data_IF_106049352360
#
_entry.id   IF_106049352360
#
_cell.length_a   1.000
_cell.length_b   1.000
_cell.length_c   1.000
_cell.angle_alpha   90.00
_cell.angle_beta   90.00
_cell.angle_gamma   90.00
#
_symmetry.space_group_name_H-M   'P 1'
#
loop_
_entity.id
_entity.type
_entity.pdbx_description
1 polymer ?
#
# COMPACT_ATOMS: atom_id res chain seq x y z
N UNK A 1 -11.94 -23.90 1.04
CA UNK A 1 -12.02 -22.96 -0.27
C UNK A 1 -12.35 -23.18 -1.47
N UNK A 2 -12.53 -22.56 -2.77
CA UNK A 2 -12.40 -22.97 -3.80
C UNK A 2 -11.16 -22.49 -4.64
N UNK A 3 -10.33 -23.05 -5.03
CA UNK A 3 -9.13 -22.86 -5.76
C UNK A 3 -9.00 -21.65 -6.74
N UNK A 4 -10.26 -21.55 -7.18
CA UNK A 4 -10.28 -20.01 -7.84
C UNK A 4 -10.44 -18.59 -7.14
N UNK A 5 -10.79 -18.87 -5.57
CA UNK A 5 -11.02 -18.06 -4.85
C UNK A 5 -9.64 -17.58 -3.32
N UNK A 6 -9.08 -18.89 -3.46
CA UNK A 6 -7.95 -18.33 -3.30
C UNK A 6 -6.42 -17.47 -4.37
N UNK A 7 -6.70 -18.59 -5.41
CA UNK A 7 -6.29 -17.35 -6.52
C UNK A 7 -6.02 -16.23 -6.86
N UNK A 8 -7.19 -15.65 -6.44
CA UNK A 8 -8.06 -14.09 -6.34
C UNK A 8 -7.63 -13.87 -5.31
N UNK A 9 -7.92 -14.19 -4.04
CA UNK A 9 -6.87 -13.82 -2.60
C UNK A 9 -5.29 -13.63 -2.66
N UNK A 10 -5.05 -14.36 -3.36
CA UNK A 10 -3.26 -14.45 -3.18
C UNK A 10 -2.54 -13.23 -4.60
N UNK A 11 -3.80 -12.85 -5.83
CA UNK A 11 -3.09 -12.03 -6.38
C UNK A 11 -3.46 -10.86 -5.83
N UNK A 12 -5.02 -10.47 -5.29
CA UNK A 12 -5.16 -8.88 -4.91
C UNK A 12 -3.78 -8.87 -3.39
N UNK A 13 -3.82 -9.88 -3.10
CA UNK A 13 -2.78 -9.69 -2.08
C UNK A 13 -0.98 -9.34 -2.48
N UNK A 14 -0.75 -9.72 -3.24
CA UNK A 14 0.66 -8.82 -4.16
C UNK A 14 0.20 -7.19 -4.92
N UNK A 15 -1.01 -7.25 -5.25
CA UNK A 15 -1.37 -5.97 -6.25
C UNK A 15 -1.47 -4.84 -4.71
N UNK A 16 -1.88 -5.23 -3.88
CA UNK A 16 -2.13 -4.48 -2.38
C UNK A 16 -0.62 -4.04 -1.92
N UNK A 17 0.26 -4.99 -1.83
CA UNK A 17 1.48 -4.92 -1.35
C UNK A 17 2.56 -4.49 -2.56
N UNK A 18 2.61 -4.24 -3.71
CA UNK A 18 3.05 -3.79 -4.96
C UNK A 18 2.65 -2.16 -4.69
N UNK A 19 1.36 -1.87 -4.43
CA UNK A 19 0.81 -0.09 -3.99
C UNK A 19 1.24 0.33 -3.40
N UNK A 20 1.01 -0.74 -2.13
CA UNK A 20 2.10 0.06 -0.90
C UNK A 20 3.45 0.20 -0.84
N UNK A 21 4.20 -0.79 -1.27
CA UNK A 21 6.07 -0.51 -1.55
C UNK A 21 5.62 0.85 -2.30
N UNK A 22 4.94 0.99 -3.77
CA UNK A 22 5.61 2.29 -4.42
C UNK A 22 5.24 3.64 -3.70
N UNK A 23 3.83 3.14 -2.79
CA UNK A 23 3.49 4.56 -2.06
C UNK A 23 4.74 4.84 -0.82
N UNK A 24 5.13 4.34 -0.59
CA UNK A 24 6.19 4.67 0.57
C UNK A 24 7.24 5.04 -0.06
N UNK A 25 7.94 4.46 -1.15
CA UNK A 25 8.94 4.94 -1.90
C UNK A 25 8.63 6.26 -2.50
N UNK A 26 7.64 6.54 -3.02
CA UNK A 26 7.19 7.97 -3.29
C UNK A 26 7.78 8.60 -2.13
N UNK A 27 6.77 8.44 -1.22
CA UNK A 27 7.36 9.32 0.47
C UNK A 27 8.70 9.55 0.33
N UNK A 28 9.57 8.63 0.80
CA UNK A 28 11.01 8.43 1.07
C UNK A 28 11.54 9.70 0.02
N UNK A 29 11.13 9.32 -1.03
CA UNK A 29 11.72 10.35 -2.36
C UNK A 29 11.70 11.68 -2.55
N UNK A 30 9.34 11.75 -1.96
CA UNK A 30 9.72 13.31 -1.70
C UNK A 30 10.21 13.64 -0.51
N UNK A 31 10.11 13.24 0.67
CA UNK A 31 11.00 13.63 1.74
C UNK A 31 12.43 14.02 1.03
N UNK A 32 12.98 13.23 0.25
CA UNK A 32 14.37 13.42 0.07
C UNK A 32 14.86 14.28 -1.16
N UNK A 33 13.69 14.86 -1.89
CA UNK A 33 13.32 15.77 -2.82
C UNK A 33 13.09 17.13 -2.16
N UNK A 34 12.41 17.41 -1.02
CA UNK A 34 12.29 18.47 -0.25
C UNK A 34 13.89 18.70 0.67
N UNK A 35 14.13 17.73 1.21
CA UNK A 35 15.44 18.00 1.35
C UNK A 35 17.16 18.72 1.14
N UNK A 36 16.72 18.13 0.03
CA UNK A 36 18.19 18.06 -1.26
C UNK A 36 18.12 19.26 -2.26
N UNK A 37 16.62 19.08 -2.95
CA UNK A 37 16.44 20.34 -4.16
C UNK A 37 14.99 21.43 -3.71
N UNK A 38 14.69 21.32 -2.72
CA UNK A 38 14.01 22.62 -2.03
C UNK A 38 12.50 22.15 -2.97
N UNK A 39 12.23 20.81 -3.55
CA UNK A 39 10.96 20.84 -4.58
C UNK A 39 10.19 20.14 -3.20
N UNK A 40 8.60 20.57 -2.81
CA UNK A 40 7.66 19.71 -1.73
C UNK A 40 6.55 19.91 -2.38
N UNK A 41 5.96 18.23 -2.39
CA UNK A 41 4.86 17.85 -2.74
C UNK A 41 3.77 18.82 -1.74
N UNK A 42 2.67 19.38 -2.01
CA UNK A 42 1.93 20.25 -1.60
C UNK A 42 1.24 19.59 -0.73
N UNK A 43 0.96 20.07 0.63
CA UNK A 43 0.70 19.16 1.84
C UNK A 43 -0.94 18.48 2.04
N UNK A 44 -1.71 19.09 0.59
CA UNK A 44 -2.81 17.80 0.58
C UNK A 44 -2.47 15.96 -0.09
N UNK A 45 -1.46 16.33 -1.22
CA UNK A 45 -0.30 15.17 -1.25
C UNK A 45 -0.28 14.21 -0.29
N UNK A 46 0.44 15.09 0.52
CA UNK A 46 1.54 14.47 1.66
C UNK A 46 0.49 13.84 2.11
N UNK A 47 -0.82 14.17 2.99
CA UNK A 47 -2.19 13.55 3.88
C UNK A 47 -2.31 12.66 2.62
N UNK A 48 -3.24 12.50 1.59
CA UNK A 48 -3.38 11.61 1.00
C UNK A 48 -3.00 10.60 0.56
N UNK A 49 -1.31 10.66 0.38
CA UNK A 49 -0.68 9.78 0.64
C UNK A 49 -0.10 8.57 1.85
N UNK A 50 -0.42 9.69 2.48
CA UNK A 50 -0.43 8.65 4.30
C UNK A 50 -1.80 7.88 4.17
N UNK A 51 -2.96 8.62 3.94
CA UNK A 51 -4.29 8.31 4.31
C UNK A 51 -3.68 6.64 3.06
N UNK A 52 -3.48 7.07 2.33
CA UNK A 52 -3.45 5.82 1.28
C UNK A 52 -2.68 4.51 1.60
N UNK A 53 -1.28 4.81 2.32
CA UNK A 53 -0.91 3.90 3.04
C UNK A 53 -1.37 3.24 3.90
N UNK A 54 -2.31 3.74 4.94
CA UNK A 54 -2.62 3.14 6.09
C UNK A 54 -3.88 2.25 5.54
N UNK A 55 -4.74 2.89 4.68
CA UNK A 55 -5.78 2.06 4.05
C UNK A 55 -4.89 0.66 3.44
N UNK A 56 -4.23 0.81 2.29
CA UNK A 56 -3.30 -0.36 2.03
C UNK A 56 -2.83 -1.18 2.99
N UNK A 57 -1.78 -0.54 4.26
CA UNK A 57 -1.99 -2.06 4.93
C UNK A 57 -2.88 -2.38 5.58
N UNK A 58 -3.99 -1.81 5.93
CA UNK A 58 -5.20 -2.02 6.37
C UNK A 58 -6.21 -3.38 5.83
N UNK A 59 -6.18 -3.05 4.40
CA UNK A 59 -6.50 -4.10 3.30
C UNK A 59 -5.79 -5.32 3.36
N UNK A 60 -4.50 -5.15 3.52
CA UNK A 60 -3.38 -6.42 3.31
C UNK A 60 -3.33 -7.31 4.56
N UNK A 61 -3.78 -6.69 5.81
CA UNK A 61 -4.25 -7.18 6.88
C UNK A 61 -5.27 -8.14 7.07
N UNK A 62 -6.29 -7.16 6.31
CA UNK A 62 -7.52 -8.09 5.78
C UNK A 62 -7.17 -8.82 5.08
N UNK A 63 -6.93 -9.28 4.04
CA UNK A 63 -6.63 -10.02 2.84
C UNK A 63 -6.12 -11.41 3.79
N UNK A 64 -5.02 -10.62 4.75
CA UNK A 64 -4.26 -11.95 5.31
C UNK A 64 -5.24 -12.69 6.13
N UNK A 65 -6.13 -11.90 7.04
CA UNK A 65 -6.75 -12.54 7.58
C UNK A 65 -8.13 -13.52 7.15
N UNK A 66 -8.41 -13.21 5.70
CA UNK A 66 -9.23 -14.11 5.16
C UNK A 66 -8.54 -15.55 4.46
N UNK A 67 -7.58 -14.81 4.37
CA UNK A 67 -6.76 -16.46 3.83
C UNK A 67 -6.30 -17.32 5.00
N UNK A 68 -6.22 -16.89 5.61
CA UNK A 68 -5.72 -17.97 7.08
C UNK A 68 -6.97 -17.99 7.46
N UNK A 69 -7.87 -17.69 7.61
CA UNK A 69 -9.63 -18.09 8.17
C UNK A 69 -9.91 -19.27 7.15
N UNK A 70 -9.68 -18.69 6.01
CA UNK A 70 -10.39 -19.94 5.09
C UNK A 70 -8.84 -21.04 4.59
N UNK A 71 -7.82 -20.93 5.29
CA UNK A 71 -7.33 -22.42 4.70
C UNK A 71 -7.55 -23.76 6.07
#
# INVERSE_FOLDING_TARGET
>A
MNYLIFIVYVATLLLVLAITIYNILFTFYSEKAKNELAISLPSFFNKLLTVNIFLALLTLLFILYQILKNL
#
